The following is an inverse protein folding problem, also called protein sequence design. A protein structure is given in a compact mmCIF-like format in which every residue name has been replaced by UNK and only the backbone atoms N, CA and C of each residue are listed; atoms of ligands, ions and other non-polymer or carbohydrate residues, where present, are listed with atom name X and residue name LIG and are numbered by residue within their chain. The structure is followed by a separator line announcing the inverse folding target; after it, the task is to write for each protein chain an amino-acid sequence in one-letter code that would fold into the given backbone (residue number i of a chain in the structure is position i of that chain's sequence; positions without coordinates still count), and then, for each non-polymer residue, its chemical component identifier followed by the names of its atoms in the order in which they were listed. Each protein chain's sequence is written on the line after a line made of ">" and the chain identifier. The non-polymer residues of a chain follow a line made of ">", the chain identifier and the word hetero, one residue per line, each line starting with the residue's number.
data_IF_420937006513
#
_entry.id   IF_420937006513
#
_cell.length_a   1.000
_cell.length_b   1.000
_cell.length_c   1.000
_cell.angle_alpha   90.00
_cell.angle_beta   90.00
_cell.angle_gamma   90.00
#
_symmetry.space_group_name_H-M   'P 1'
#
loop_
_entity.id
_entity.type
_entity.pdbx_description
1 polymer ?
#
# COMPACT_ATOMS: atom_id res chain seq x y z
N UNK A 1 -24.63 -1.21 13.17
CA UNK A 1 -23.94 -2.43 12.31
C UNK A 1 -22.48 -1.98 12.14
N UNK A 2 -22.14 -3.38 11.83
CA UNK A 2 -20.65 -3.44 12.01
C UNK A 2 -20.32 -3.70 10.25
N UNK A 3 -19.08 -3.31 9.31
CA UNK A 3 -18.82 -3.89 8.39
C UNK A 3 -17.59 -3.87 8.33
N UNK A 4 -16.84 -4.53 7.29
CA UNK A 4 -15.73 -4.72 6.85
C UNK A 4 -15.25 -4.13 5.28
N UNK A 5 -14.01 -3.36 5.17
CA UNK A 5 -13.63 -2.41 4.66
C UNK A 5 -12.27 -3.01 4.23
N UNK A 6 -12.03 -3.22 2.27
CA UNK A 6 -10.72 -3.08 1.72
C UNK A 6 -10.79 -1.71 1.80
N UNK A 7 -9.16 -1.60 2.03
CA UNK A 7 -8.70 -0.13 1.37
C UNK A 7 -7.21 -0.42 0.39
N UNK A 8 -7.23 0.00 -0.27
CA UNK A 8 -5.85 0.31 -1.80
C UNK A 8 -4.90 2.22 -1.14
N UNK A 9 -3.99 1.61 -0.88
CA UNK A 9 -2.90 3.30 -0.07
C UNK A 9 -1.52 2.77 -1.04
N UNK A 10 -1.08 4.39 -0.91
CA UNK A 10 0.34 4.57 -1.02
C UNK A 10 0.72 5.37 0.20
N UNK A 11 2.04 4.81 -0.40
CA UNK A 11 2.92 5.90 0.95
C UNK A 11 4.66 5.80 0.42
N UNK A 12 5.02 7.24 1.38
CA UNK A 12 6.18 7.49 1.18
C UNK A 12 7.12 6.79 2.39
N UNK A 13 7.72 5.71 2.50
CA UNK A 13 8.33 5.08 3.34
C UNK A 13 9.58 5.79 4.70
N UNK A 14 10.34 6.91 3.49
CA UNK A 14 11.58 7.14 4.97
C UNK A 14 11.16 8.04 5.58
N UNK A 15 9.65 8.32 6.03
CA UNK A 15 9.75 8.91 7.33
C UNK A 15 9.08 7.95 8.59
N UNK A 16 8.68 7.06 8.06
CA UNK A 16 8.32 6.04 8.53
C UNK A 16 8.83 4.67 9.50
N UNK A 17 9.05 4.09 11.16
CA UNK A 17 9.53 3.42 11.16
C UNK A 17 9.65 1.72 10.71
N UNK A 18 8.45 1.83 10.10
CA UNK A 18 7.87 0.17 9.52
C UNK A 18 6.36 0.78 8.88
N UNK A 19 5.67 -0.38 8.12
CA UNK A 19 4.26 -0.16 7.71
C UNK A 19 3.66 -0.79 8.87
N UNK A 20 3.90 -1.77 9.89
CA UNK A 20 3.13 -2.12 11.12
C UNK A 20 3.80 -1.90 11.97
N UNK A 21 2.65 -1.68 13.08
CA UNK A 21 2.38 -1.37 14.70
C UNK A 21 3.59 -2.28 15.52
N UNK A 22 4.26 -1.77 16.90
CA UNK A 22 4.93 -2.41 17.28
C UNK A 22 4.22 -3.03 18.52
N UNK A 23 3.44 -3.86 18.77
CA UNK A 23 2.81 -4.70 19.79
C UNK A 23 3.45 -4.93 21.24
N UNK A 24 3.34 -3.30 21.95
CA UNK A 24 3.45 -3.44 23.38
C UNK A 24 2.72 -4.05 24.40
N UNK A 25 2.96 -4.66 25.95
CA UNK A 25 2.88 -5.60 26.32
C UNK A 25 1.10 -4.91 27.29
N UNK A 26 1.14 -3.32 26.80
CA UNK A 26 -0.06 -2.53 27.58
C UNK A 26 -1.36 -3.02 26.57
N UNK A 27 -1.17 -3.12 25.32
CA UNK A 27 -2.83 -3.91 24.67
C UNK A 27 -2.01 -3.61 23.11
N UNK A 28 -2.98 -3.96 23.05
CA UNK A 28 -3.27 -3.73 21.34
C UNK A 28 -3.67 -2.58 20.59
N UNK A 29 -4.73 -1.70 21.79
CA UNK A 29 -5.36 -0.72 21.41
C UNK A 29 -4.65 1.07 22.02
N UNK A 30 -2.95 1.08 21.65
CA UNK A 30 -2.47 2.15 21.69
C UNK A 30 -1.97 3.09 20.43
N UNK A 31 -1.75 4.25 20.08
CA UNK A 31 -1.38 5.39 19.39
C UNK A 31 0.01 4.75 18.92
N UNK A 32 0.01 4.39 17.60
CA UNK A 32 1.32 4.65 16.95
C UNK A 32 1.79 5.74 15.85
N UNK A 33 2.02 6.85 15.87
CA UNK A 33 2.64 8.23 14.89
C UNK A 33 3.82 7.59 13.58
N UNK A 34 4.57 6.81 14.43
CA UNK A 34 5.83 5.99 13.40
C UNK A 34 5.44 5.27 12.53
N UNK A 35 4.06 4.29 12.86
CA UNK A 35 3.94 3.40 11.67
C UNK A 35 2.77 3.88 10.75
N UNK A 36 2.93 3.20 9.75
CA UNK A 36 1.96 3.61 8.19
C UNK A 36 0.41 2.79 8.91
N UNK A 37 0.54 1.78 9.72
CA UNK A 37 -0.48 0.88 10.10
C UNK A 37 -1.13 1.69 11.73
N UNK A 38 -0.53 2.64 12.51
CA UNK A 38 -0.88 3.04 13.53
C UNK A 38 -1.52 4.61 12.95
N UNK A 39 -0.72 5.01 11.79
CA UNK A 39 -1.44 6.13 11.68
C UNK A 39 -2.69 6.41 10.66
N UNK A 40 -2.79 5.03 9.99
CA UNK A 40 -4.56 4.66 9.43
C UNK A 40 -5.30 4.41 10.22
N UNK A 41 -5.03 4.13 11.21
CA UNK A 41 -5.93 3.69 12.65
C UNK A 41 -6.06 4.93 13.50
N UNK A 42 -5.30 6.00 13.35
CA UNK A 42 -5.71 7.22 14.11
C UNK A 42 -6.24 7.85 12.95
N UNK A 43 -6.45 8.02 11.99
CA UNK A 43 -7.21 8.33 10.57
C UNK A 43 -8.39 8.01 10.96
N UNK A 44 -8.64 6.78 10.53
CA UNK A 44 -10.00 5.83 10.86
C UNK A 44 -10.97 6.31 12.43
N UNK A 45 -9.81 6.46 13.14
CA UNK A 45 -10.56 6.85 15.16
C UNK A 45 -11.29 8.58 14.13
N UNK A 46 -10.92 9.38 13.57
CA UNK A 46 -11.42 10.49 13.10
C UNK A 46 -12.86 10.36 12.67
N UNK A 47 -12.96 9.27 11.92
CA UNK A 47 -14.36 8.83 11.60
C UNK A 47 -15.67 8.69 12.28
N UNK A 48 -15.34 8.57 13.68
CA UNK A 48 -15.43 7.90 14.77
C UNK A 48 -16.66 7.16 14.87
N UNK A 49 -15.74 5.61 14.51
CA UNK A 49 -16.58 4.21 15.00
C UNK A 49 -16.57 4.23 15.71
N UNK A 50 -18.19 3.09 16.63
CA UNK A 50 -18.05 2.65 17.95
C UNK A 50 -16.70 1.82 18.31
N UNK A 51 -16.29 1.56 17.28
CA UNK A 51 -15.42 0.22 17.53
C UNK A 51 -13.53 0.72 17.67
N UNK A 52 -12.77 0.55 18.11
CA UNK A 52 -11.00 -0.01 18.04
C UNK A 52 -11.43 -0.22 16.28
N UNK A 53 -10.84 0.50 15.43
CA UNK A 53 -10.44 -0.04 13.76
C UNK A 53 -9.04 -0.90 13.37
N UNK A 54 -9.09 -1.86 14.13
CA UNK A 54 -7.86 -2.28 14.12
C UNK A 54 -7.28 -3.16 12.66
N UNK A 55 -6.47 -2.39 11.81
CA UNK A 55 -5.88 -2.32 10.63
C UNK A 55 -5.11 -3.68 10.13
N UNK A 56 -5.33 -4.54 9.43
CA UNK A 56 -4.44 -5.67 8.65
C UNK A 56 -4.10 -5.62 7.81
N UNK A 57 -3.00 -4.76 7.33
CA UNK A 57 -2.04 -5.34 5.94
C UNK A 57 -2.29 -6.53 5.71
N UNK A 58 -2.12 -6.14 4.29
CA UNK A 58 -1.84 -7.24 3.08
C UNK A 58 -0.27 -7.89 3.09
N UNK A 59 0.72 -7.09 3.70
CA UNK A 59 1.82 -7.24 3.49
C UNK A 59 2.73 -6.21 4.54
N UNK A 60 4.19 -7.08 5.05
CA UNK A 60 4.74 -5.78 6.22
C UNK A 60 5.75 -5.10 5.01
N UNK A 61 6.54 -3.72 5.54
CA UNK A 61 7.76 -4.03 4.89
C UNK A 61 8.27 -2.95 5.75
N UNK A 62 10.05 -2.89 6.08
CA UNK A 62 10.53 -2.42 6.87
C UNK A 62 10.72 -0.94 6.83
N UNK A 63 11.33 0.07 7.79
CA UNK A 63 11.95 1.36 7.37
C UNK A 63 12.18 1.92 6.35
N UNK A 64 11.76 2.80 5.73
CA UNK A 64 12.30 3.58 4.30
C UNK A 64 11.91 2.97 3.11
N UNK A 65 10.84 1.63 3.41
CA UNK A 65 10.62 0.95 2.13
C UNK A 65 9.02 1.66 1.95
N UNK A 66 9.14 2.31 0.14
CA UNK A 66 7.89 2.92 -0.07
C UNK A 66 6.59 1.95 -0.87
N UNK A 67 5.60 2.58 -0.85
CA UNK A 67 4.57 1.21 -1.34
C UNK A 67 3.71 2.12 -2.60
N UNK A 68 3.91 1.84 -3.68
CA UNK A 68 2.94 2.55 -4.58
C UNK A 68 1.55 1.94 -4.40
N UNK A 69 1.28 0.60 -4.23
CA UNK A 69 -0.30 0.01 -3.99
C UNK A 69 -0.02 -0.73 -3.03
N UNK A 70 -0.04 -0.55 -1.62
CA UNK A 70 -0.86 -1.55 -0.56
C UNK A 70 -2.02 -1.75 -0.38
N UNK A 71 -2.69 -2.54 0.60
CA UNK A 71 -3.52 -2.97 0.32
C UNK A 71 -3.61 -3.47 2.19
N UNK A 72 -4.93 -2.84 2.96
CA UNK A 72 -5.40 -3.44 4.04
C UNK A 72 -7.17 -3.67 4.45
N UNK A 73 -6.77 -3.96 5.42
CA UNK A 73 -8.71 -4.53 5.38
C UNK A 73 -8.41 -4.01 6.95
N UNK A 74 -9.95 -3.40 7.31
CA UNK A 74 -10.40 -3.52 8.52
C UNK A 74 -12.01 -3.04 8.94
N UNK A 75 -11.98 -2.96 10.39
CA UNK A 75 -13.86 -3.07 10.01
C UNK A 75 -14.19 -1.90 11.44
N UNK A 76 -15.35 -1.25 11.23
CA UNK A 76 -16.00 -0.07 11.43
C UNK A 76 -16.93 -0.26 11.54
N UNK A 77 -17.56 -0.05 12.88
CA UNK A 77 -19.08 -0.12 13.34
C UNK A 77 -19.51 1.32 13.62
N UNK A 78 -21.42 1.09 13.47
CA UNK A 78 -21.55 2.14 13.52
C UNK A 78 -23.24 2.43 14.33
N UNK A 79 -23.07 3.72 14.68
CA UNK A 79 -24.59 3.44 15.79
C UNK A 79 -25.86 3.28 14.27
N UNK A 80 -26.87 2.30 14.88
CA UNK A 80 -28.06 1.94 13.70
C UNK A 80 -27.83 0.89 12.83
N UNK A 81 -28.57 0.97 11.70
CA UNK A 81 -28.65 -0.05 10.90
C UNK A 81 -27.85 0.17 9.21
N UNK A 82 -27.28 1.61 9.24
CA UNK A 82 -26.16 2.07 8.12
C UNK A 82 -25.08 1.76 8.73
N UNK A 83 -24.55 1.63 7.38
CA UNK A 83 -22.81 1.88 7.82
C UNK A 83 -22.04 2.96 7.15
N UNK A 84 -20.46 2.96 6.88
CA UNK A 84 -20.24 4.10 6.24
C UNK A 84 -19.81 4.40 4.87
N UNK A 85 -20.09 5.03 4.34
CA UNK A 85 -19.98 5.11 3.05
C UNK A 85 -18.58 4.96 2.55
N UNK A 86 -18.09 4.22 1.94
CA UNK A 86 -17.08 3.90 1.37
C UNK A 86 -16.02 5.03 0.87
N UNK A 87 -16.99 5.92 0.09
CA UNK A 87 -15.69 7.04 -0.26
C UNK A 87 -15.81 8.33 0.45
N UNK A 88 -16.89 8.40 1.56
CA UNK A 88 -16.52 9.31 2.81
C UNK A 88 -15.48 8.73 3.77
N UNK A 89 -15.21 7.43 3.83
CA UNK A 89 -14.13 7.24 4.44
C UNK A 89 -12.54 7.26 4.10
N UNK A 90 -12.82 7.51 2.76
CA UNK A 90 -11.49 7.35 1.95
C UNK A 90 -11.48 9.00 2.10
N UNK A 91 -12.04 9.48 1.84
CA UNK A 91 -12.60 10.93 2.00
C UNK A 91 -11.83 11.65 3.39
N UNK A 92 -11.81 11.53 4.26
CA UNK A 92 -11.76 11.34 5.67
C UNK A 92 -10.67 10.80 6.29
N UNK A 93 -10.00 9.95 5.94
CA UNK A 93 -8.11 9.53 6.05
C UNK A 93 -7.44 10.63 5.16
N UNK A 94 -7.47 11.08 3.75
CA UNK A 94 -7.10 11.50 3.12
C UNK A 94 -6.97 13.11 3.98
N UNK A 95 -8.19 13.72 4.35
CA UNK A 95 -8.54 14.94 4.77
C UNK A 95 -7.11 14.94 6.13
N UNK A 96 -7.28 13.73 6.92
CA UNK A 96 -6.48 13.57 8.02
C UNK A 96 -4.99 14.10 7.59
N UNK A 97 -4.30 12.92 6.90
CA UNK A 97 -3.16 12.86 6.06
C UNK A 97 -2.73 14.43 5.79
N UNK A 98 -3.59 14.55 4.72
CA UNK A 98 -3.47 15.92 4.53
C UNK A 98 -3.23 17.39 5.40
N UNK A 99 -4.00 17.25 6.34
CA UNK A 99 -3.76 18.41 7.28
C UNK A 99 -2.39 18.40 8.19
N UNK A 100 -2.30 16.64 8.66
CA UNK A 100 -1.06 16.71 9.41
C UNK A 100 0.11 16.39 8.26
N UNK A 101 0.70 16.98 7.23
CA UNK A 101 1.75 16.51 6.33
C UNK A 101 2.32 14.84 6.77
N UNK A 102 1.41 14.25 6.43
CA UNK A 102 1.19 12.30 6.22
C UNK A 102 1.64 12.40 4.69
N UNK A 103 2.62 11.55 4.67
CA UNK A 103 2.71 11.23 3.24
C UNK A 103 2.32 9.75 3.15
N UNK A 104 0.67 9.61 3.27
CA UNK A 104 0.09 8.45 3.04
C UNK A 104 -1.12 8.89 2.01
N UNK A 105 -1.41 8.07 1.12
CA UNK A 105 -2.92 8.23 0.16
C UNK A 105 -3.41 7.27 0.18
N UNK A 106 -4.95 7.10 0.65
CA UNK A 106 -5.86 6.04 0.19
C UNK A 106 -6.55 6.37 -1.00
N UNK A 107 -6.54 5.25 -1.70
CA UNK A 107 -6.68 5.37 -3.25
C UNK A 107 -8.27 5.09 -3.26
N UNK A 108 -8.66 3.98 -2.37
CA UNK A 108 -10.12 3.87 -2.80
C UNK A 108 -10.23 3.02 -1.02
N UNK A 109 -11.55 3.14 -0.72
CA UNK A 109 -12.10 1.84 0.21
C UNK A 109 -12.96 1.07 -0.88
N UNK A 110 -13.63 -0.27 -0.12
CA UNK A 110 -14.77 -0.86 -0.74
C UNK A 110 -15.09 -1.80 0.30
N UNK A 111 -16.40 -1.71 0.53
CA UNK A 111 -16.79 -2.77 1.33
C UNK A 111 -16.96 -4.04 0.84
N UNK A 112 -16.75 -5.20 1.89
CA UNK A 112 -16.38 -6.75 1.41
C UNK A 112 -17.13 -7.51 2.10
N UNK A 113 -16.97 -8.66 2.13
CA UNK A 113 -17.82 -9.79 3.23
C UNK A 113 -16.60 -9.81 4.58
N UNK A 114 -17.30 -9.92 5.82
CA UNK A 114 -16.74 -9.99 6.89
C UNK A 114 -15.70 -10.99 6.99
N UNK A 115 -16.01 -12.12 6.16
CA UNK A 115 -14.76 -13.27 5.80
C UNK A 115 -13.09 -12.62 5.79
N UNK A 116 -13.26 -11.32 4.72
CA UNK A 116 -12.53 -11.41 3.74
C UNK A 116 -10.90 -10.96 4.72
N UNK A 117 -9.74 -11.25 3.92
CA UNK A 117 -8.71 -10.94 4.96
C UNK A 117 -7.83 -10.41 3.74
N UNK A 118 -7.41 -9.32 3.85
CA UNK A 118 -6.25 -8.84 3.00
C UNK A 118 -5.29 -9.84 2.72
N UNK A 119 -5.08 -9.93 3.93
CA UNK A 119 -3.75 -10.87 4.21
C UNK A 119 -3.56 -12.34 3.16
N UNK A 120 -4.73 -12.93 3.45
CA UNK A 120 -4.59 -14.61 3.31
C UNK A 120 -5.29 -14.49 1.88
N UNK A 121 -6.03 -13.85 1.54
CA UNK A 121 -7.16 -13.60 0.32
C UNK A 121 -5.68 -13.00 -0.77
N UNK A 122 -4.58 -12.48 -0.81
CA UNK A 122 -3.90 -11.79 -1.62
C UNK A 122 -3.07 -13.09 -2.56
N UNK A 123 -3.38 -12.88 -3.77
CA UNK A 123 -2.76 -14.26 -4.63
C UNK A 123 -1.54 -13.75 -4.66
N UNK A 124 -0.79 -12.44 -5.18
CA UNK A 124 0.61 -12.11 -4.91
C UNK A 124 0.78 -11.35 -4.82
N UNK A 125 2.12 -11.04 -4.83
CA UNK A 125 2.86 -9.82 -3.87
C UNK A 125 4.13 -9.39 -5.01
N UNK A 126 4.08 -7.82 -5.28
CA UNK A 126 4.85 -7.42 -6.81
C UNK A 126 6.26 -6.49 -6.09
N UNK A 127 7.40 -6.71 -5.95
CA UNK A 127 8.39 -5.64 -5.14
C UNK A 127 9.12 -5.33 -6.25
N UNK A 128 9.31 -3.88 -6.10
CA UNK A 128 10.27 -3.03 -7.53
C UNK A 128 11.53 -2.72 -6.82
N UNK A 129 12.18 -3.21 -7.03
CA UNK A 129 13.98 -3.02 -6.33
C UNK A 129 14.40 -1.66 -7.86
N UNK A 130 14.73 -0.21 -7.13
CA UNK A 130 15.52 0.52 -8.41
C UNK A 130 16.61 0.58 -7.96
N UNK A 131 17.88 0.08 -8.67
CA UNK A 131 19.15 0.12 -8.50
C UNK A 131 19.31 1.17 -9.33
N UNK A 132 20.33 2.49 -9.47
CA UNK A 132 21.30 3.33 -9.78
C UNK A 132 22.52 3.02 -9.70
N UNK A 133 23.47 2.80 -10.39
CA UNK A 133 24.81 2.82 -11.03
C UNK A 133 25.59 3.89 -11.76
N UNK A 134 26.46 4.65 -10.24
CA UNK A 134 27.36 5.36 -11.01
C UNK A 134 27.78 5.14 -11.65
N UNK A 135 27.90 6.40 -13.30
CA UNK A 135 28.58 5.95 -14.31
C UNK A 135 30.20 5.89 -13.72
N UNK A 136 31.25 5.06 -14.08
CA UNK A 136 32.25 5.02 -13.89
C UNK A 136 32.96 5.96 -14.17
N UNK A 137 33.12 7.16 -15.25
CA UNK A 137 33.15 8.56 -15.02
C UNK A 137 32.99 9.46 -14.50
N UNK A 138 31.81 9.39 -13.53
CA UNK A 138 31.59 10.09 -12.24
C UNK A 138 31.70 9.72 -10.67
N UNK A 139 32.18 8.40 -11.50
CA UNK A 139 32.46 7.77 -9.47
C UNK A 139 34.02 8.35 -8.77
N UNK A 140 34.00 8.95 -7.79
CA UNK A 140 35.40 9.17 -6.78
C UNK A 140 35.62 8.05 -6.79
N UNK A 141 37.41 7.82 -6.99
CA UNK A 141 38.14 6.95 -6.66
C UNK A 141 38.16 6.45 -5.50
N UNK A 142 37.34 6.78 -4.36
CA UNK A 142 37.37 6.32 -2.93
C UNK A 142 35.77 5.79 -2.83
N UNK A 143 36.48 4.18 -2.23
CA UNK A 143 35.58 3.46 -2.08
C UNK A 143 34.02 3.10 -2.62
N UNK A 144 34.40 2.01 -3.62
CA UNK A 144 33.32 1.63 -4.23
C UNK A 144 32.80 0.14 -3.51
N UNK A 145 32.48 0.10 -2.35
CA UNK A 145 31.95 -0.56 -1.72
C UNK A 145 30.41 -1.09 -2.67
N UNK A 146 29.90 -2.57 -2.75
CA UNK A 146 28.57 -2.09 -3.29
C UNK A 146 27.47 -1.53 -2.08
N UNK A 147 27.84 -1.41 -0.72
CA UNK A 147 27.31 -0.85 0.06
C UNK A 147 27.04 0.96 -0.31
N UNK A 148 27.65 1.54 -1.22
CA UNK A 148 27.42 2.82 -1.85
C UNK A 148 26.42 2.87 -2.18
N UNK A 149 25.89 2.68 -2.71
CA UNK A 149 24.29 3.07 -3.20
C UNK A 149 23.80 3.99 -3.21
N UNK A 150 23.38 5.29 -3.57
CA UNK A 150 23.17 6.68 -3.35
C UNK A 150 21.20 6.23 -2.75
N UNK A 151 20.92 6.15 -1.96
CA UNK A 151 19.06 6.27 -2.02
C UNK A 151 18.43 7.51 -3.06
N UNK A 152 17.93 7.02 -4.07
CA UNK A 152 17.47 8.25 -4.97
C UNK A 152 16.27 8.15 -4.40
N UNK A 153 15.73 9.92 -3.81
CA UNK A 153 14.54 9.79 -3.00
C UNK A 153 14.05 10.50 -4.19
N UNK A 154 13.14 9.64 -4.59
CA UNK A 154 12.04 9.57 -5.80
C UNK A 154 11.03 10.40 -5.66
N UNK A 155 11.02 11.43 -4.91
CA UNK A 155 10.13 12.91 -4.88
C UNK A 155 9.00 12.81 -5.89
N UNK A 156 10.27 13.27 -6.99
CA UNK A 156 10.34 14.22 -8.00
C UNK A 156 9.39 13.84 -9.26
N UNK A 157 9.47 12.29 -9.42
CA UNK A 157 8.66 11.65 -10.63
C UNK A 157 7.08 11.34 -10.49
N UNK A 158 7.12 10.97 -9.32
CA UNK A 158 5.80 10.22 -9.18
C UNK A 158 4.46 10.68 -9.93
N UNK A 159 5.34 12.66 -9.75
CA UNK A 159 3.96 13.28 -10.25
C UNK A 159 4.14 12.80 -12.24
N UNK A 160 5.25 12.72 -12.76
CA UNK A 160 5.19 12.62 -13.98
C UNK A 160 4.67 11.49 -14.50
N UNK A 161 4.93 10.39 -13.95
CA UNK A 161 4.26 8.94 -14.55
C UNK A 161 2.54 9.05 -14.39
N UNK A 162 2.23 10.01 -13.26
CA UNK A 162 0.37 10.04 -12.85
C UNK A 162 -0.13 10.86 -14.09
N UNK A 163 0.81 11.43 -15.00
CA UNK A 163 0.16 12.04 -16.63
C UNK A 163 -0.24 10.93 -17.67
N UNK A 164 0.06 9.67 -17.51
CA UNK A 164 1.08 8.72 -18.78
C UNK A 164 -0.45 7.79 -18.83
N UNK A 165 -0.82 7.20 -18.03
CA UNK A 165 -1.43 5.81 -18.35
C UNK A 165 -3.00 6.06 -17.82
N UNK A 166 -3.55 6.05 -17.94
CA UNK A 166 -5.40 5.57 -18.24
C UNK A 166 -4.80 4.39 -19.26
N UNK A 167 -4.79 2.90 -18.64
CA UNK A 167 -5.19 2.00 -19.50
C UNK A 167 -6.58 1.04 -18.69
N UNK A 168 -7.54 1.63 -18.52
CA UNK A 168 -8.72 0.85 -18.52
C UNK A 168 -9.02 -0.53 -19.37
N UNK A 169 -8.33 -1.46 -18.40
CA UNK A 169 -8.05 -3.01 -19.18
C UNK A 169 -9.31 -4.00 -18.34
N UNK A 170 -10.36 -3.68 -17.94
CA UNK A 170 -11.18 -4.92 -16.93
C UNK A 170 -12.23 -5.00 -17.47
N UNK A 171 -12.91 -5.32 -18.16
CA UNK A 171 -14.27 -6.03 -18.69
C UNK A 171 -14.51 -7.08 -17.75
N UNK A 172 -15.70 -7.17 -17.28
CA UNK A 172 -16.01 -7.82 -16.26
C UNK A 172 -17.00 -9.68 -17.33
N UNK A 173 -16.85 -10.44 -16.81
CA UNK A 173 -17.16 -12.03 -17.07
C UNK A 173 -16.61 -12.93 -18.40
N UNK A 174 -16.22 -14.07 -18.21
CA UNK A 174 -16.89 -15.33 -17.91
C UNK A 174 -16.35 -16.50 -17.46
N UNK A 175 -16.91 -17.34 -16.64
CA UNK A 175 -16.04 -18.57 -16.42
C UNK A 175 -16.06 -19.67 -17.33
N UNK A 176 -15.31 -20.28 -17.16
CA UNK A 176 -15.25 -22.23 -17.79
C UNK A 176 -13.54 -22.25 -18.04
N UNK A 177 -13.30 -23.34 -17.92
CA UNK A 177 -11.92 -24.30 -18.01
C UNK A 177 -11.87 -25.40 -19.15
N UNK A 178 -10.63 -24.77 -19.71
CA UNK A 178 -10.29 -25.97 -20.41
C UNK A 178 -7.71 -25.83 -20.66
N UNK A 179 -7.59 -26.79 -20.60
CA UNK A 179 -6.10 -27.05 -20.77
C UNK A 179 -5.78 -26.30 -22.47
N UNK A 180 -4.55 -25.94 -22.08
CA UNK A 180 -3.92 -26.75 -23.39
C UNK A 180 -1.85 -26.67 -23.19
N UNK A 181 -1.41 -27.53 -22.99
CA UNK A 181 0.19 -26.85 -22.88
C UNK A 181 0.51 -27.21 -24.19
N UNK A 182 1.60 -25.78 -24.87
CA UNK A 182 2.60 -26.09 -26.18
C UNK A 182 3.59 -25.12 -25.93
N UNK A 183 4.61 -25.13 -25.24
CA UNK A 183 5.93 -25.79 -25.93
C UNK A 183 6.21 -25.05 -27.53
N UNK A 184 7.39 -24.41 -27.42
CA UNK A 184 8.49 -23.63 -28.53
C UNK A 184 7.92 -22.94 -29.25
N UNK A 185 8.62 -21.93 -29.74
CA UNK A 185 8.95 -21.60 -30.33
C UNK A 185 10.45 -20.71 -30.38
N UNK A 186 11.76 -20.91 -30.58
CA UNK A 186 13.14 -20.14 -30.64
C UNK A 186 12.81 -19.55 -32.19
N UNK A 187 14.03 -18.35 -31.55
CA UNK A 187 14.38 -17.36 -33.36
C UNK A 187 15.68 -16.44 -32.87
N UNK A 188 16.99 -17.16 -32.61
CA UNK A 188 17.68 -15.92 -32.87
C UNK A 188 17.99 -15.23 -34.06
N UNK A 189 18.83 -13.85 -34.41
CA UNK A 189 19.63 -13.15 -35.06
C UNK A 189 18.75 -12.30 -35.44
N UNK A 190 19.59 -11.24 -34.54
CA UNK A 190 20.95 -10.32 -35.17
C UNK A 190 21.34 -9.60 -36.12
N UNK A 191 21.49 -8.32 -35.63
CA UNK A 191 23.17 -7.75 -36.12
C UNK A 191 22.79 -6.46 -35.50
#
# INVERSE_FOLDING_TARGET
>A
MKARYLTFFSYIGTKFRSSEKLWLKEGRNYPDPESVQGLMELALLKIRPLNYPNLTLSSRTDGGVHALKSSAHFDLERKGEDVFESNYVTYEMNKYFFKNDISIIVRTCLRVNDNFSARFNALSRTYLYRLAVLKPEVASKDKTTIASYIPIEEWKRWLEEYRGDVYLGASPARLGPRLRRTSEFGGLIGR
#
